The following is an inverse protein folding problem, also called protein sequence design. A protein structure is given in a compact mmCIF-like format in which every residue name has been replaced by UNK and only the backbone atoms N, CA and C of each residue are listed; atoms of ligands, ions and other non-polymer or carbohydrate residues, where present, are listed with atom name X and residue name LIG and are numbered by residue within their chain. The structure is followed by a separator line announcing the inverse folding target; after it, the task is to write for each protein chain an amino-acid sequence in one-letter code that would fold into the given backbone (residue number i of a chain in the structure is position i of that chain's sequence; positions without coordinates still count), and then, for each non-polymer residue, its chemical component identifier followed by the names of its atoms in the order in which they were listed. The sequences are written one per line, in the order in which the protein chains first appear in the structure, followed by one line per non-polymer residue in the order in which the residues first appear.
data_IF_436266310362
#
_entry.id   IF_436266310362
#
_cell.length_a   1.000
_cell.length_b   1.000
_cell.length_c   1.000
_cell.angle_alpha   90.00
_cell.angle_beta   90.00
_cell.angle_gamma   90.00
#
_symmetry.space_group_name_H-M   'P 1'
#
loop_
_entity.id
_entity.type
_entity.pdbx_description
1 polymer ?
#
# COMPACT_ATOMS: atom_id res chain seq x y z
N UNK A 1 -33.23 12.95 -36.56
CA UNK A 1 -32.14 13.49 -36.20
C UNK A 1 -32.38 13.55 -34.79
N UNK A 2 -33.82 14.42 -34.14
CA UNK A 2 -33.68 14.56 -33.26
C UNK A 2 -34.20 13.47 -32.01
N UNK A 3 -34.59 12.13 -32.51
CA UNK A 3 -34.81 11.26 -32.12
C UNK A 3 -33.44 10.15 -31.44
N UNK A 4 -32.45 10.26 -32.49
CA UNK A 4 -31.03 10.20 -32.10
C UNK A 4 -30.62 10.72 -30.99
N UNK A 5 -30.59 12.16 -31.01
CA UNK A 5 -30.00 13.40 -30.02
C UNK A 5 -30.88 13.12 -28.40
N UNK A 6 -32.00 12.75 -28.69
CA UNK A 6 -33.11 12.37 -27.54
C UNK A 6 -32.29 10.80 -26.79
N UNK A 7 -31.76 9.95 -27.35
CA UNK A 7 -31.73 8.68 -26.97
C UNK A 7 -30.38 9.19 -26.73
N UNK A 8 -29.48 9.41 -27.04
CA UNK A 8 -28.11 9.81 -26.18
C UNK A 8 -28.00 10.35 -25.10
N UNK A 9 -28.54 11.67 -25.26
CA UNK A 9 -29.13 12.14 -24.01
C UNK A 9 -29.31 11.68 -22.79
N UNK A 10 -30.42 10.64 -23.20
CA UNK A 10 -30.85 9.90 -21.77
C UNK A 10 -30.08 8.97 -21.53
N UNK A 11 -29.36 8.42 -22.44
CA UNK A 11 -27.92 7.45 -21.94
C UNK A 11 -27.00 8.23 -20.93
N UNK A 12 -26.87 9.65 -21.48
CA UNK A 12 -25.92 10.27 -20.76
C UNK A 12 -26.70 10.38 -19.37
N UNK A 13 -27.28 10.73 -19.05
CA UNK A 13 -28.51 11.21 -18.48
C UNK A 13 -28.34 10.25 -17.12
N UNK A 14 -28.54 8.71 -17.64
CA UNK A 14 -28.35 7.39 -17.23
C UNK A 14 -27.36 6.81 -16.51
N UNK A 15 -25.95 7.50 -17.66
CA UNK A 15 -24.60 7.02 -17.04
C UNK A 15 -24.27 8.07 -15.38
N UNK A 16 -24.84 9.55 -15.46
CA UNK A 16 -23.88 10.01 -14.56
C UNK A 16 -24.93 9.77 -13.00
N UNK A 17 -26.24 9.36 -13.74
CA UNK A 17 -27.05 8.84 -12.15
C UNK A 17 -26.69 7.63 -11.49
N UNK A 18 -26.00 6.63 -12.81
CA UNK A 18 -25.38 5.49 -11.77
C UNK A 18 -24.20 5.71 -11.22
N UNK A 19 -23.23 6.51 -11.98
CA UNK A 19 -22.02 7.26 -11.12
C UNK A 19 -22.03 7.50 -9.59
N UNK A 20 -23.13 8.67 -9.66
CA UNK A 20 -23.78 8.94 -8.50
C UNK A 20 -24.16 8.47 -7.17
N UNK A 21 -24.83 6.97 -7.99
CA UNK A 21 -25.21 6.46 -6.68
C UNK A 21 -24.17 5.38 -6.27
N UNK A 22 -22.89 5.10 -7.23
CA UNK A 22 -22.13 3.95 -6.75
C UNK A 22 -21.19 5.16 -5.63
N UNK A 23 -21.03 6.74 -5.28
CA UNK A 23 -20.46 7.35 -4.57
C UNK A 23 -21.34 7.75 -3.30
N UNK A 24 -22.73 7.36 -3.29
CA UNK A 24 -23.34 7.66 -2.52
C UNK A 24 -24.03 6.36 -1.16
N UNK A 25 -22.70 5.29 -1.46
CA UNK A 25 -22.52 4.37 -0.81
C UNK A 25 -21.33 4.27 0.32
N UNK A 26 -20.86 5.25 0.23
CA UNK A 26 -20.01 5.61 0.80
C UNK A 26 -21.12 6.41 2.63
N UNK A 27 -21.71 6.51 3.20
CA UNK A 27 -22.45 6.93 4.49
C UNK A 27 -22.29 6.18 5.35
N UNK A 28 -21.65 6.51 6.74
CA UNK A 28 -21.92 5.81 7.54
C UNK A 28 -21.09 4.90 8.54
N UNK A 29 -19.44 5.13 8.59
CA UNK A 29 -18.95 3.62 9.46
C UNK A 29 -17.52 4.07 10.18
N UNK A 30 -17.83 3.84 11.04
CA UNK A 30 -16.76 4.32 12.19
C UNK A 30 -15.15 4.36 11.74
N UNK A 31 -14.26 5.24 12.27
CA UNK A 31 -12.82 4.94 12.41
C UNK A 31 -12.50 3.46 10.79
N UNK A 32 -12.00 3.18 10.42
CA UNK A 32 -11.55 1.82 9.51
C UNK A 32 -10.43 1.29 10.21
N UNK A 33 -10.74 0.13 10.58
CA UNK A 33 -8.93 -0.98 11.08
C UNK A 33 -8.04 -1.02 10.11
N UNK A 34 -6.95 -0.21 10.25
CA UNK A 34 -6.22 -0.63 9.50
C UNK A 34 -4.89 -2.04 10.14
N UNK A 35 -5.06 -2.85 9.28
CA UNK A 35 -3.95 -3.97 9.38
C UNK A 35 -3.19 -4.33 8.12
N UNK A 36 -2.10 -3.93 8.59
CA UNK A 36 -0.53 -4.32 7.90
C UNK A 36 0.02 -6.03 8.42
N UNK A 37 0.45 -6.46 7.44
CA UNK A 37 0.79 -7.69 6.98
C UNK A 37 1.80 -7.83 6.35
N UNK A 38 3.22 -7.54 7.12
CA UNK A 38 4.44 -7.41 6.53
C UNK A 38 5.25 -8.83 6.83
N UNK A 39 5.51 -9.40 5.81
CA UNK A 39 6.28 -10.87 5.82
C UNK A 39 7.82 -10.51 5.78
N UNK A 40 8.61 -11.41 6.42
CA UNK A 40 10.14 -11.30 6.11
C UNK A 40 10.98 -12.17 5.02
N UNK A 41 11.63 -11.57 4.29
CA UNK A 41 12.39 -12.57 3.51
C UNK A 41 11.83 -13.44 2.52
N UNK A 42 9.76 -12.85 2.43
CA UNK A 42 9.40 -13.51 1.60
C UNK A 42 9.80 -12.87 -0.09
N UNK A 43 10.17 -13.52 -1.12
CA UNK A 43 10.45 -13.37 -2.83
C UNK A 43 8.94 -13.03 -3.81
N UNK A 44 9.12 -12.73 -4.70
CA UNK A 44 7.89 -12.52 -5.44
C UNK A 44 7.39 -13.31 -5.31
N UNK A 45 7.52 -14.61 -5.97
CA UNK A 45 7.15 -16.30 -6.68
C UNK A 45 6.37 -16.98 -5.90
N UNK A 46 7.15 -16.61 -4.70
CA UNK A 46 6.51 -17.41 -3.22
C UNK A 46 5.19 -17.68 -3.05
N UNK A 47 3.93 -16.93 -3.29
CA UNK A 47 2.57 -16.86 -3.58
C UNK A 47 2.19 -17.38 -4.73
N UNK A 48 1.12 -17.69 -4.45
CA UNK A 48 0.50 -18.93 -5.63
C UNK A 48 0.16 -18.14 -6.26
N UNK A 49 -0.83 -16.89 -6.33
CA UNK A 49 -0.95 -15.53 -7.32
C UNK A 49 0.12 -14.86 -7.99
N UNK A 50 1.31 -15.28 -7.74
CA UNK A 50 2.32 -14.83 -8.62
C UNK A 50 2.79 -15.95 -9.37
N UNK A 51 2.61 -17.17 -8.99
CA UNK A 51 2.96 -18.06 -9.62
C UNK A 51 3.42 -19.30 -8.91
N UNK A 52 3.46 -19.17 -7.84
CA UNK A 52 4.13 -19.88 -6.71
C UNK A 52 3.63 -21.74 -6.92
N UNK A 53 4.46 -22.69 -6.22
CA UNK A 53 4.01 -24.21 -6.65
C UNK A 53 3.65 -24.38 -4.69
N UNK A 54 4.32 -23.10 -3.84
CA UNK A 54 3.53 -23.55 -2.70
C UNK A 54 2.13 -23.03 -2.23
N UNK A 55 1.27 -23.89 -1.99
CA UNK A 55 -0.21 -23.91 -1.72
C UNK A 55 -0.55 -22.29 -0.41
N UNK A 56 -0.98 -21.00 -1.23
CA UNK A 56 -1.07 -19.86 -0.41
C UNK A 56 -2.72 -19.16 -0.28
N UNK A 57 -3.35 -20.59 -0.23
CA UNK A 57 -5.25 -20.43 -0.11
C UNK A 57 -6.00 -19.01 0.29
N UNK A 58 -5.20 -18.77 1.38
CA UNK A 58 -5.83 -17.63 2.32
C UNK A 58 -5.26 -16.30 1.22
N UNK A 59 -3.46 -16.38 1.15
CA UNK A 59 -3.34 -15.23 0.55
C UNK A 59 -3.98 -15.09 -0.82
N UNK A 60 -3.89 -16.16 -1.52
CA UNK A 60 -4.80 -16.08 -3.03
C UNK A 60 -6.54 -15.34 -3.21
N UNK A 61 -7.29 -15.95 -2.55
CA UNK A 61 -8.24 -15.70 -1.96
C UNK A 61 -8.39 -13.83 -1.41
N UNK A 62 -7.74 -13.54 -0.37
CA UNK A 62 -7.05 -12.19 -0.37
C UNK A 62 -7.20 -10.85 -1.36
N UNK A 63 -5.76 -11.49 -2.52
CA UNK A 63 -5.93 -11.08 -3.89
C UNK A 63 -7.01 -11.65 -4.49
N UNK A 64 -7.72 -12.13 -5.02
CA UNK A 64 -9.01 -12.51 -5.47
C UNK A 64 -10.27 -11.16 -5.42
N UNK A 65 -10.61 -10.72 -4.22
CA UNK A 65 -11.46 -9.65 -3.64
C UNK A 65 -10.48 -8.53 -3.64
N UNK A 66 -9.29 -8.01 -3.78
CA UNK A 66 -8.70 -7.29 -3.40
C UNK A 66 -8.00 -6.66 -4.64
N UNK A 67 -6.90 -5.58 -4.32
CA UNK A 67 -5.75 -5.29 -5.29
C UNK A 67 -4.53 -5.65 -5.02
N UNK A 68 -3.98 -6.21 -6.20
CA UNK A 68 -2.46 -6.85 -6.37
C UNK A 68 -1.89 -5.77 -7.07
N UNK A 69 -0.52 -5.97 -6.65
CA UNK A 69 0.68 -5.17 -6.99
C UNK A 69 1.35 -6.15 -8.14
N UNK A 70 1.70 -5.81 -8.91
CA UNK A 70 3.37 -6.74 -9.88
C UNK A 70 4.27 -5.99 -9.78
N UNK A 71 4.34 -4.64 -9.31
CA UNK A 71 5.52 -3.07 -9.27
C UNK A 71 5.11 -3.01 -8.14
N UNK A 72 5.81 -3.69 -6.81
CA UNK A 72 5.87 -2.98 -5.54
C UNK A 72 7.28 -3.80 -4.70
N UNK A 73 8.37 -2.08 -4.29
CA UNK A 73 9.61 -2.71 -4.05
C UNK A 73 9.39 -1.87 -2.92
N UNK A 74 10.34 -2.92 -2.29
CA UNK A 74 11.29 -2.95 -0.98
C UNK A 74 12.18 -2.38 -1.02
N UNK A 75 13.33 -1.97 0.01
CA UNK A 75 14.88 -1.46 0.15
C UNK A 75 15.99 -2.59 0.11
N UNK A 76 15.33 -3.34 -0.45
CA UNK A 76 16.65 -4.60 -0.34
C UNK A 76 16.59 -5.15 1.09
N UNK A 77 16.39 -4.37 2.02
CA UNK A 77 16.99 -4.96 3.65
C UNK A 77 16.05 -5.01 4.35
N UNK A 78 15.96 -5.40 5.65
CA UNK A 78 14.87 -5.70 6.59
C UNK A 78 14.30 -3.89 7.29
N UNK A 79 15.66 -3.58 7.69
CA UNK A 79 15.51 -2.42 8.66
C UNK A 79 15.26 -1.29 7.69
N UNK A 80 15.68 -0.74 6.75
CA UNK A 80 15.70 0.41 5.83
C UNK A 80 14.32 0.37 5.33
N UNK A 81 14.11 -0.96 4.88
CA UNK A 81 12.20 -1.10 4.58
C UNK A 81 11.50 -0.45 5.47
N UNK A 82 11.35 -1.40 7.04
CA UNK A 82 10.43 -1.08 7.96
C UNK A 82 10.91 0.12 8.20
N UNK A 83 12.00 1.14 8.24
CA UNK A 83 11.44 2.15 8.43
C UNK A 83 10.58 3.62 7.57
N UNK A 84 10.97 2.97 6.25
CA UNK A 84 10.45 3.73 5.46
C UNK A 84 8.69 3.22 5.46
N UNK A 85 8.30 2.27 5.53
CA UNK A 85 7.09 1.70 5.71
C UNK A 85 6.76 2.33 7.16
N UNK A 86 6.99 2.33 8.33
CA UNK A 86 6.28 3.37 9.08
C UNK A 86 6.66 4.49 9.15
N UNK A 87 7.53 5.21 8.54
CA UNK A 87 7.79 6.74 8.75
C UNK A 87 7.05 7.69 7.26
N UNK A 88 6.41 6.81 6.35
CA UNK A 88 7.05 7.54 4.84
C UNK A 88 7.93 8.23 4.29
N UNK A 89 8.74 7.92 5.05
CA UNK A 89 9.78 8.48 4.53
C UNK A 89 11.60 7.68 3.94
N UNK A 90 11.84 8.36 3.05
CA UNK A 90 13.06 7.80 2.52
C UNK A 90 14.19 6.96 3.95
N UNK A 91 14.90 5.62 3.86
CA UNK A 91 15.34 4.92 4.88
C UNK A 91 16.43 6.13 5.32
N UNK A 92 17.34 7.15 4.33
CA UNK A 92 18.56 8.26 4.74
C UNK A 92 17.55 9.25 5.64
N UNK A 93 17.16 9.31 5.39
CA UNK A 93 15.66 10.53 6.06
C UNK A 93 15.30 10.13 7.50
N UNK A 94 15.12 8.81 7.59
CA UNK A 94 14.32 8.32 8.64
C UNK A 94 15.81 7.69 9.47
N UNK A 95 16.95 8.00 9.15
CA UNK A 95 18.53 7.21 9.87
C UNK A 95 18.75 6.00 9.78
N UNK A 96 18.22 5.26 8.95
CA UNK A 96 18.04 3.86 8.41
C UNK A 96 18.45 3.68 7.07
N UNK A 97 19.83 4.06 7.11
CA UNK A 97 20.31 3.59 5.38
C UNK A 97 21.11 2.44 5.13
N UNK A 98 21.36 1.95 6.27
CA UNK A 98 21.95 0.41 6.63
C UNK A 98 20.65 -0.32 8.07
N UNK A 99 21.44 -1.48 7.74
CA UNK A 99 20.85 -2.28 9.38
C UNK A 99 20.80 -2.04 10.50
N UNK A 100 19.90 -1.90 11.25
CA UNK A 100 19.98 -2.03 12.50
C UNK A 100 21.26 -1.86 13.31
N UNK A 101 21.84 -1.12 14.24
CA UNK A 101 22.97 -0.88 14.68
C UNK A 101 24.54 -1.24 14.16
N UNK A 102 24.39 -1.35 12.42
CA UNK A 102 25.42 -0.81 11.39
C UNK A 102 25.90 1.04 11.16
N UNK A 103 26.45 1.07 11.97
CA UNK A 103 26.82 2.75 11.96
C UNK A 103 28.37 2.30 11.17
N UNK A 104 28.18 2.62 10.15
CA UNK A 104 29.42 2.87 8.81
C UNK A 104 30.10 4.01 8.93
N UNK A 105 31.07 3.97 9.41
CA UNK A 105 31.89 5.43 9.35
C UNK A 105 32.15 6.50 8.47
N UNK A 106 31.84 7.53 8.78
CA UNK A 106 31.87 8.29 7.34
C UNK A 106 30.32 8.26 6.19
N UNK A 107 29.64 7.40 6.79
CA UNK A 107 28.42 7.12 6.12
C UNK A 107 27.29 8.78 6.01
N UNK A 108 26.77 9.32 5.64
CA UNK A 108 25.83 10.40 5.77
C UNK A 108 24.81 9.75 5.57
N UNK A 109 24.04 10.65 6.95
CA UNK A 109 22.30 9.71 6.82
C UNK A 109 21.72 8.60 7.83
N UNK A 110 23.10 8.04 7.76
CA UNK A 110 22.48 6.40 8.88
C UNK A 110 23.20 7.06 10.38
N UNK A 111 22.11 6.56 11.38
CA UNK A 111 22.52 7.02 12.63
C UNK A 111 22.26 5.24 13.11
N UNK A 112 22.17 4.36 11.93
CA UNK A 112 22.01 2.98 12.77
C UNK A 112 20.49 2.71 14.03
N UNK A 113 19.75 3.25 13.79
CA UNK A 113 18.50 3.17 14.49
C UNK A 113 17.47 4.74 13.73
N UNK A 114 16.28 4.12 13.64
CA UNK A 114 15.21 5.49 13.72
C UNK A 114 15.47 6.84 14.59
N UNK A 115 15.35 7.82 13.36
CA UNK A 115 15.58 9.03 14.19
C UNK A 115 14.45 9.88 15.26
N UNK A 116 14.60 9.88 16.10
CA UNK A 116 13.80 10.55 16.84
C UNK A 116 12.89 11.75 16.23
N UNK A 117 12.91 12.02 15.62
CA UNK A 117 12.12 13.32 14.82
C UNK A 117 11.01 12.94 13.97
N UNK A 118 11.63 11.85 13.83
CA UNK A 118 9.91 10.57 12.08
C UNK A 118 9.01 10.20 13.27
N UNK A 119 8.19 10.59 12.65
CA UNK A 119 6.34 10.52 13.53
C UNK A 119 6.76 9.32 12.28
N UNK A 120 5.97 8.61 13.32
CA UNK A 120 5.75 6.79 12.68
C UNK A 120 3.89 6.94 12.37
N UNK A 121 3.32 6.27 11.18
CA UNK A 121 2.31 5.75 11.10
C UNK A 121 0.90 5.73 12.73
N UNK A 122 2.11 5.12 13.63
CA UNK A 122 1.23 4.11 14.75
C UNK A 122 0.76 5.56 15.06
N UNK A 123 1.67 6.95 15.29
CA UNK A 123 1.80 7.62 16.13
C UNK A 123 0.40 8.52 15.60
N UNK A 124 0.77 8.83 13.91
CA UNK A 124 -0.30 9.69 13.31
C UNK A 124 -1.93 8.80 13.54
N UNK A 125 -1.80 7.31 13.56
CA UNK A 125 -3.43 6.86 13.67
C UNK A 125 -3.67 6.84 15.14
N UNK A 126 -3.16 7.26 15.97
CA UNK A 126 -3.81 7.29 17.39
C UNK A 126 -4.86 7.89 17.65
#
# INVERSE_FOLDING_TARGET
MVLRIALVLGLFTAVEALCLRTAAGAEEGGRPNVVIILVDDMGFSDIGCYGSEIPTPNIDALAARGVRFTQFYNTARCSPTRASLLTGLYPHQAGMGHLDSEVIEGSKGTSGRLRDDCVTMAEVLR
#
